data_IF_894323509627
#
_entry.id   IF_894323509627
#
_cell.length_a   1.000
_cell.length_b   1.000
_cell.length_c   1.000
_cell.angle_alpha   90.00
_cell.angle_beta   90.00
_cell.angle_gamma   90.00
#
_symmetry.space_group_name_H-M   'P 1'
#
loop_
_entity.id
_entity.type
_entity.pdbx_description
1 polymer ?
#
# COMPACT_ATOMS: atom_id res chain seq x y z
N UNK A 1 -6.10 -16.34 4.16
CA UNK A 1 -5.57 -15.71 3.15
C UNK A 1 -5.50 -14.42 2.69
N UNK A 2 -4.83 -13.29 3.13
CA UNK A 2 -4.75 -11.67 2.94
C UNK A 2 -5.19 -11.91 1.27
N UNK A 3 -6.25 -11.13 1.05
CA UNK A 3 -6.68 -10.70 -0.61
C UNK A 3 -5.94 -9.42 -0.61
N UNK A 4 -5.64 -8.78 -1.45
CA UNK A 4 -4.94 -7.59 -1.92
C UNK A 4 -5.56 -7.35 -3.30
N UNK A 5 -6.00 -6.38 -3.62
CA UNK A 5 -7.10 -5.70 -4.60
C UNK A 5 -6.04 -4.52 -4.68
N UNK A 6 -5.14 -4.14 -5.73
CA UNK A 6 -5.37 -2.64 -6.40
C UNK A 6 -6.49 -2.07 -7.03
N UNK A 7 -6.91 -1.25 -6.63
CA UNK A 7 -8.08 -0.32 -7.25
C UNK A 7 -7.91 1.11 -8.11
N UNK A 8 -6.13 1.42 -7.76
CA UNK A 8 -5.71 2.07 -8.79
C UNK A 8 -4.13 2.62 -8.56
N UNK A 9 -3.35 2.66 -9.69
CA UNK A 9 -1.54 2.96 -9.41
C UNK A 9 -1.17 4.11 -10.57
N UNK A 10 -0.63 4.83 -9.63
CA UNK A 10 -0.01 5.52 -10.66
C UNK A 10 1.77 5.86 -10.37
N UNK A 11 2.58 5.70 -11.33
CA UNK A 11 3.81 6.04 -10.95
C UNK A 11 4.49 6.68 -11.89
N UNK A 12 5.53 7.80 -11.05
CA UNK A 12 5.75 9.09 -11.85
C UNK A 12 7.44 8.45 -11.51
N UNK A 13 8.39 8.72 -12.91
CA UNK A 13 9.80 8.62 -12.81
C UNK A 13 10.12 10.05 -12.47
N UNK A 14 11.38 9.99 -11.61
CA UNK A 14 12.55 11.34 -11.76
C UNK A 14 13.72 10.96 -11.85
N UNK A 15 14.44 10.41 -12.86
CA UNK A 15 15.98 9.77 -12.83
C UNK A 15 15.74 8.55 -12.16
N UNK A 16 16.55 8.12 -11.15
CA UNK A 16 16.57 6.90 -10.65
C UNK A 16 15.39 6.78 -9.22
N UNK A 17 14.96 7.46 -9.77
CA UNK A 17 14.06 7.72 -8.30
C UNK A 17 12.68 7.41 -8.58
N UNK A 18 11.53 7.00 -8.38
CA UNK A 18 10.03 6.81 -8.73
C UNK A 18 9.26 7.13 -7.32
N UNK A 19 7.66 7.82 -7.72
CA UNK A 19 7.10 7.78 -6.79
C UNK A 19 5.88 7.12 -7.17
N UNK A 20 5.34 6.51 -6.12
CA UNK A 20 4.13 5.51 -6.56
C UNK A 20 2.83 5.94 -5.43
N UNK A 21 1.83 6.32 -6.03
CA UNK A 21 0.69 6.37 -5.32
C UNK A 21 -0.19 5.23 -6.41
N UNK A 22 -0.81 4.73 -4.74
CA UNK A 22 -1.59 3.71 -4.66
C UNK A 22 -2.76 3.43 -4.34
N UNK A 23 -4.47 3.07 -4.87
CA UNK A 23 -5.41 2.64 -3.34
C UNK A 23 -5.23 1.12 -3.81
N UNK A 24 -5.37 0.38 -2.50
CA UNK A 24 -5.64 -1.12 -2.31
C UNK A 24 -6.62 -1.57 -1.44
N UNK A 25 -7.05 -2.68 -1.50
CA UNK A 25 -8.26 -3.14 -0.81
C UNK A 25 -7.64 -4.29 -0.13
N UNK A 26 -7.95 -4.49 1.49
CA UNK A 26 -7.63 -6.22 2.09
C UNK A 26 -8.47 -6.07 3.31
N UNK A 27 -8.10 -7.30 4.10
CA UNK A 27 -8.95 -8.13 4.92
C UNK A 27 -8.17 -8.38 5.68
N UNK A 28 -8.53 -7.91 7.13
CA UNK A 28 -7.29 -8.19 8.31
C UNK A 28 -8.10 -9.42 9.19
N UNK A 29 -7.46 -10.15 9.49
CA UNK A 29 -7.93 -10.54 10.21
C UNK A 29 -7.55 -10.86 12.22
N UNK A 30 -8.12 -10.42 13.24
CA UNK A 30 -7.09 -10.71 14.40
C UNK A 30 -6.94 -11.84 14.89
N UNK A 31 -5.92 -11.92 14.98
CA UNK A 31 -5.28 -13.27 15.43
C UNK A 31 -6.06 -13.56 17.29
N UNK A 32 -6.53 -12.86 17.84
CA UNK A 32 -7.10 -13.00 19.21
C UNK A 32 -8.94 -13.69 18.53
N UNK A 33 -9.12 -14.01 17.38
CA UNK A 33 -10.53 -13.77 16.79
C UNK A 33 -11.31 -12.44 17.26
N UNK A 34 -12.68 -12.98 16.11
CA UNK A 34 -12.81 -11.39 15.96
C UNK A 34 -13.63 -11.48 14.58
N UNK A 35 -14.75 -10.15 14.64
CA UNK A 35 -14.66 -10.10 13.14
C UNK A 35 -13.41 -9.48 12.44
N UNK A 36 -13.77 -9.93 10.69
CA UNK A 36 -12.45 -10.07 9.70
C UNK A 36 -13.19 -8.01 9.45
N UNK A 37 -11.93 -6.82 9.37
CA UNK A 37 -12.10 -5.72 8.87
C UNK A 37 -12.13 -5.97 7.48
N UNK A 38 -12.28 -5.43 6.80
CA UNK A 38 -12.46 -4.96 5.36
C UNK A 38 -12.30 -3.39 5.49
N UNK A 39 -11.08 -2.83 4.76
CA UNK A 39 -10.75 -1.58 5.00
C UNK A 39 -9.82 -1.39 3.20
N UNK A 40 -10.22 -0.47 2.30
CA UNK A 40 -9.40 0.80 1.72
C UNK A 40 -7.95 1.74 2.12
N UNK A 41 -6.98 1.52 1.67
CA UNK A 41 -5.94 1.84 2.05
C UNK A 41 -5.34 2.55 1.00
N UNK A 42 -4.90 4.32 1.51
CA UNK A 42 -3.95 4.86 0.22
C UNK A 42 -2.57 4.27 0.52
N UNK A 43 -1.81 4.53 -0.17
CA UNK A 43 -0.38 4.14 -0.35
C UNK A 43 0.55 5.23 -1.05
N UNK A 44 1.59 5.59 -0.20
CA UNK A 44 2.77 6.36 -1.11
C UNK A 44 3.83 5.34 -0.79
N UNK A 45 4.45 4.98 -1.80
CA UNK A 45 5.45 3.89 -2.48
C UNK A 45 7.23 5.18 -2.74
N UNK A 46 8.09 5.45 -2.13
CA UNK A 46 9.28 5.90 -2.73
C UNK A 46 10.69 5.54 -3.06
N UNK A 47 10.38 4.95 -4.60
CA UNK A 47 11.67 4.01 -5.02
C UNK A 47 12.67 4.55 -5.55
N UNK A 48 13.73 3.63 -5.35
CA UNK A 48 15.30 3.96 -5.65
C UNK A 48 15.67 2.97 -6.55
N UNK A 49 15.94 3.41 -8.00
CA UNK A 49 16.85 2.58 -9.07
C UNK A 49 18.42 2.59 -8.16
N UNK A 50 18.66 1.51 -8.25
CA UNK A 50 20.15 1.39 -8.52
C UNK A 50 20.98 0.62 -9.51
N UNK A 51 22.53 0.82 -9.11
CA UNK A 51 23.70 0.49 -10.29
C UNK A 51 23.59 -0.81 -10.86
N UNK A 52 23.01 -1.68 -10.05
CA UNK A 52 22.58 -3.33 -10.65
C UNK A 52 20.94 -3.35 -11.58
N UNK A 53 20.32 -2.10 -11.95
CA UNK A 53 19.05 -1.88 -12.29
C UNK A 53 18.16 -2.92 -11.37
N UNK A 54 18.07 -2.74 -10.30
CA UNK A 54 17.27 -3.18 -9.32
C UNK A 54 16.86 -1.40 -8.72
N UNK A 55 15.27 -2.10 -8.89
CA UNK A 55 14.37 -1.06 -8.08
C UNK A 55 14.06 -1.61 -6.63
N UNK A 56 14.17 -0.50 -5.63
CA UNK A 56 14.99 -0.85 -4.13
C UNK A 56 13.20 0.27 -3.51
N UNK A 57 12.24 -0.16 -2.65
CA UNK A 57 11.59 0.58 -1.77
C UNK A 57 12.21 1.07 -0.96
N UNK A 58 12.33 2.37 -0.96
CA UNK A 58 13.33 3.24 0.31
C UNK A 58 12.19 3.98 0.74
N UNK A 59 10.92 4.11 0.84
CA UNK A 59 9.77 4.76 1.98
C UNK A 59 9.06 4.31 1.39
N UNK A 60 8.07 3.83 2.11
CA UNK A 60 6.56 3.58 2.39
C UNK A 60 5.83 3.78 3.41
N UNK A 61 4.11 4.62 3.00
CA UNK A 61 3.71 4.97 4.07
C UNK A 61 1.84 4.68 3.23
N UNK A 62 1.38 4.47 4.76
CA UNK A 62 -0.21 3.89 4.19
C UNK A 62 -0.95 4.34 5.24
N UNK A 63 -2.17 4.86 5.07
CA UNK A 63 -3.58 5.25 5.94
C UNK A 63 -4.31 4.50 5.37
N UNK A 64 -5.73 4.54 6.16
CA UNK A 64 -7.07 3.68 5.98
C UNK A 64 -7.83 4.68 5.45
N UNK A 65 -8.23 4.35 4.39
CA UNK A 65 -9.51 5.56 3.67
C UNK A 65 -10.86 5.07 4.54
N UNK A 66 -11.02 3.97 4.91
CA UNK A 66 -12.32 3.94 5.62
C UNK A 66 -12.39 4.17 6.96
N UNK A 67 -13.60 5.04 7.80
CA UNK A 67 -13.34 4.90 9.13
C UNK A 67 -13.58 4.09 9.71
N UNK A 68 -12.32 3.82 11.13
CA UNK A 68 -12.60 2.65 11.93
C UNK A 68 -14.31 2.30 12.33
N UNK A 69 -13.99 0.78 12.09
CA UNK A 69 -15.41 0.10 12.07
C UNK A 69 -15.66 0.54 14.09
N UNK A 70 -16.67 1.03 14.12
CA UNK A 70 -17.29 0.88 15.83
C UNK A 70 -16.89 2.08 16.47
N UNK A 71 -17.95 2.76 16.42
CA UNK A 71 -18.19 4.07 17.30
C UNK A 71 -19.42 3.67 18.52
#
# INVERSE_FOLDING_TARGET
>A
MTKLATLGREVVTSGDWAFEVAQYEWTLVPKGGGEAIRDQVNWVGIWRHLADDTWVQTRGMWNSSLPLAGT
#
